data_IF_313262769747
#
_entry.id   IF_313262769747
#
_cell.length_a   1.000
_cell.length_b   1.000
_cell.length_c   1.000
_cell.angle_alpha   90.00
_cell.angle_beta   90.00
_cell.angle_gamma   90.00
#
_symmetry.space_group_name_H-M   'P 1'
#
loop_
_entity.id
_entity.type
_entity.pdbx_description
1 polymer ?
#
# COMPACT_ATOMS: atom_id res chain seq x y z
N UNK A 1 -20.80 -5.73 7.23
CA UNK A 1 -19.68 -6.45 6.69
C UNK A 1 -18.91 -4.97 6.01
N UNK A 2 -17.56 -4.42 6.63
CA UNK A 2 -16.83 -3.77 5.58
C UNK A 2 -16.26 -4.30 4.03
N UNK A 3 -16.33 -3.38 2.81
CA UNK A 3 -15.88 -3.93 1.69
C UNK A 3 -14.68 -3.11 1.75
N UNK A 4 -13.88 -2.08 1.94
CA UNK A 4 -13.01 -1.67 2.20
C UNK A 4 -12.25 -1.23 3.52
N UNK A 5 -10.65 -1.11 3.52
CA UNK A 5 -9.58 -0.80 4.65
C UNK A 5 -8.88 0.04 4.43
N UNK A 6 -8.30 0.98 5.60
CA UNK A 6 -7.65 1.98 5.36
C UNK A 6 -6.37 1.28 6.08
N UNK A 7 -5.24 1.86 5.28
CA UNK A 7 -4.15 1.63 5.82
C UNK A 7 -3.36 2.87 5.92
N UNK A 8 -3.25 2.66 7.47
CA UNK A 8 -2.11 4.09 8.04
C UNK A 8 -0.35 3.90 7.89
N UNK A 9 -0.01 4.62 7.24
CA UNK A 9 1.56 4.77 6.77
C UNK A 9 2.43 5.69 7.08
N UNK A 10 0.75 7.00 8.53
CA UNK A 10 1.98 8.26 8.36
C UNK A 10 3.22 7.94 9.56
N UNK A 11 2.90 6.70 10.50
CA UNK A 11 4.12 6.37 11.65
C UNK A 11 5.09 5.90 10.90
N UNK A 12 5.50 5.09 9.75
CA UNK A 12 5.82 4.83 8.38
C UNK A 12 7.02 5.81 7.97
N UNK A 13 5.81 7.07 7.62
CA UNK A 13 6.35 8.30 6.67
C UNK A 13 7.53 9.05 7.83
N UNK A 14 6.72 9.19 8.78
CA UNK A 14 7.72 9.76 10.39
C UNK A 14 8.86 9.00 10.64
N UNK A 15 9.07 7.88 10.72
CA UNK A 15 10.45 6.90 10.89
C UNK A 15 11.57 6.83 9.53
N UNK A 16 10.67 6.85 8.34
CA UNK A 16 11.49 6.26 6.81
C UNK A 16 11.36 7.71 5.86
N UNK A 17 10.58 8.85 6.03
CA UNK A 17 10.28 10.16 5.17
C UNK A 17 9.54 9.28 3.85
N UNK A 18 9.27 7.65 3.76
CA UNK A 18 8.37 7.22 2.91
C UNK A 18 7.13 7.58 2.90
N UNK A 19 6.09 7.91 1.84
CA UNK A 19 5.10 8.85 1.71
C UNK A 19 4.01 8.00 0.90
N UNK A 20 3.06 7.94 1.45
CA UNK A 20 1.83 7.15 0.23
C UNK A 20 1.94 7.44 -1.32
N UNK A 21 2.46 8.50 -1.50
CA UNK A 21 2.89 8.75 -3.29
C UNK A 21 3.94 7.99 -3.41
N UNK A 22 4.63 7.82 -2.58
CA UNK A 22 5.49 6.88 -2.79
C UNK A 22 5.63 5.33 -2.86
N UNK A 23 4.75 4.78 -2.16
CA UNK A 23 4.24 3.42 -2.08
C UNK A 23 3.73 3.20 -3.18
N UNK A 24 2.34 4.27 -3.57
CA UNK A 24 1.50 4.55 -4.71
C UNK A 24 2.14 4.29 -5.95
N UNK A 25 3.41 5.20 -6.36
CA UNK A 25 4.28 4.73 -7.40
C UNK A 25 4.98 3.54 -7.28
N UNK A 26 5.47 2.58 -6.72
CA UNK A 26 5.77 1.81 -6.54
C UNK A 26 5.29 0.68 -6.79
N UNK A 27 3.63 0.72 -6.69
CA UNK A 27 3.10 -0.44 -6.73
C UNK A 27 2.87 -0.47 -8.44
N UNK A 28 3.15 0.53 -9.31
CA UNK A 28 2.75 0.72 -10.47
C UNK A 28 3.75 -0.71 -10.93
N UNK A 29 5.36 -0.42 -10.31
CA UNK A 29 6.49 -1.41 -10.83
C UNK A 29 6.07 -2.61 -10.87
N UNK A 30 5.17 -3.08 -9.96
CA UNK A 30 4.37 -4.53 -9.64
C UNK A 30 3.04 -5.01 -10.52
N UNK A 31 2.78 -3.58 -11.76
CA UNK A 31 1.31 -4.13 -12.54
C UNK A 31 0.43 -3.51 -11.94
N UNK A 32 0.18 -2.92 -10.47
CA UNK A 32 -1.04 -2.34 -9.79
C UNK A 32 -0.95 -0.88 -9.66
N UNK A 33 -2.40 -0.41 -10.17
CA UNK A 33 -2.63 0.95 -10.17
C UNK A 33 -2.87 1.28 -8.55
N UNK A 34 -2.48 2.34 -8.22
CA UNK A 34 -2.64 2.64 -6.51
C UNK A 34 -4.21 2.76 -6.28
N UNK A 35 -4.22 2.60 -5.31
CA UNK A 35 -5.24 2.40 -4.05
C UNK A 35 -5.82 4.17 -3.95
N UNK A 36 -7.17 4.70 -3.66
CA UNK A 36 -7.56 5.73 -3.19
C UNK A 36 -6.56 6.46 -2.26
N UNK A 37 -5.94 7.12 -2.23
CA UNK A 37 -4.78 8.24 -1.70
C UNK A 37 -5.43 9.52 -1.25
N UNK A 38 -5.10 9.27 0.42
CA UNK A 38 -5.20 10.77 1.35
C UNK A 38 -6.48 11.04 0.65
N UNK A 39 -7.34 9.99 0.97
CA UNK A 39 -8.75 10.40 1.46
C UNK A 39 -9.27 8.73 2.18
N UNK A 40 -10.51 8.96 2.96
CA UNK A 40 -10.57 9.92 3.79
C UNK A 40 -9.96 10.39 4.73
N UNK A 41 -8.55 10.26 5.08
CA UNK A 41 -7.55 10.67 6.08
C UNK A 41 -6.05 10.65 4.96
N UNK A 42 -5.76 12.22 5.08
CA UNK A 42 -4.21 12.23 4.54
C UNK A 42 -3.55 11.57 5.11
N UNK A 43 -2.23 11.30 4.04
CA UNK A 43 -1.10 10.56 4.09
C UNK A 43 -1.63 9.09 4.33
N UNK A 44 -2.42 8.53 4.14
CA UNK A 44 -3.10 7.03 4.33
C UNK A 44 -3.40 6.11 2.63
N UNK A 45 -3.90 4.89 2.57
CA UNK A 45 -4.08 4.53 1.39
C UNK A 45 -5.54 3.90 1.97
N UNK A 46 -6.63 3.82 0.99
CA UNK A 46 -7.75 3.03 1.15
C UNK A 46 -8.13 2.11 0.05
N UNK A 47 -8.24 0.99 0.44
CA UNK A 47 -8.56 -0.31 -0.41
C UNK A 47 -9.41 -1.20 -0.49
N UNK A 48 -9.94 -1.13 -0.97
CA UNK A 48 -11.39 -2.14 -1.95
C UNK A 48 -11.39 -2.74 -2.96
N UNK A 49 -10.97 -4.29 -2.52
CA UNK A 49 -10.90 -5.21 -3.89
C UNK A 49 -11.86 -5.14 -4.73
N UNK A 50 -13.19 -5.51 -4.47
CA UNK A 50 -14.46 -5.78 -4.85
C UNK A 50 -14.60 -7.34 -4.46
N UNK A 51 -16.01 -7.57 -5.06
CA UNK A 51 -16.13 -9.35 -5.17
C UNK A 51 -15.75 -9.86 -5.91
N UNK A 52 -15.22 -8.71 -7.18
CA UNK A 52 -14.98 -9.49 -8.28
C UNK A 52 -13.45 -10.01 -8.24
N UNK A 53 -12.81 -9.69 -7.71
CA UNK A 53 -11.53 -10.42 -7.54
C UNK A 53 -11.23 -11.64 -6.79
N UNK A 54 -10.51 -12.28 -7.59
CA UNK A 54 -10.12 -13.74 -7.21
C UNK A 54 -8.97 -13.41 -5.77
N UNK A 55 -9.32 -14.69 -5.36
CA UNK A 55 -8.24 -15.02 -4.22
C UNK A 55 -6.38 -14.70 -4.89
N UNK A 56 -6.29 -15.05 -5.66
CA UNK A 56 -4.95 -15.29 -6.43
C UNK A 56 -4.54 -13.64 -6.37
N UNK A 57 -6.11 -12.56 -7.22
CA UNK A 57 -5.25 -11.43 -6.99
C UNK A 57 -5.19 -10.40 -6.20
N UNK A 58 -5.67 -10.49 -4.95
CA UNK A 58 -5.59 -10.28 -3.74
C UNK A 58 -4.82 -10.28 -3.43
N UNK A 59 -3.64 -12.04 -3.04
CA UNK A 59 -2.60 -12.48 -2.89
C UNK A 59 -1.51 -11.62 -3.34
N UNK A 60 -1.82 -11.64 -4.75
CA UNK A 60 -0.51 -10.73 -5.39
C UNK A 60 -0.66 -9.38 -5.02
N UNK A 61 -1.60 -8.71 -4.85
CA UNK A 61 -1.49 -7.49 -4.00
C UNK A 61 -1.09 -7.18 -2.86
N UNK A 62 -1.39 -8.28 -1.87
CA UNK A 62 -0.71 -8.52 -0.52
C UNK A 62 0.42 -8.68 -0.69
N UNK A 63 1.32 -9.14 -1.59
CA UNK A 63 2.56 -9.76 -1.73
C UNK A 63 3.46 -8.41 -2.66
N UNK A 64 3.28 -8.46 -3.54
CA UNK A 64 3.64 -6.48 -3.54
C UNK A 64 4.17 -5.72 -2.29
N UNK A 65 2.37 -5.29 -1.16
CA UNK A 65 2.24 -4.63 -0.67
C UNK A 65 4.05 -5.19 0.64
N UNK A 66 3.60 -6.78 0.74
CA UNK A 66 4.94 -7.11 1.78
C UNK A 66 6.05 -6.61 1.20
N UNK A 67 6.50 -7.00 -0.32
CA UNK A 67 7.70 -6.63 -1.08
C UNK A 67 8.17 -5.23 -0.72
N UNK A 68 7.41 -4.13 -1.08
CA UNK A 68 7.13 -2.75 -0.49
C UNK A 68 7.54 -2.52 0.99
N UNK A 69 7.09 -3.10 1.52
CA UNK A 69 7.51 -3.24 3.43
C UNK A 69 8.84 -3.49 3.47
N UNK A 70 9.55 -4.45 2.79
CA UNK A 70 10.71 -5.38 3.03
C UNK A 70 11.88 -4.31 2.32
N UNK A 71 11.47 -3.64 1.37
CA UNK A 71 12.35 -2.52 0.50
C UNK A 71 12.58 -1.61 1.39
N UNK A 72 11.12 -1.26 2.08
CA UNK A 72 11.47 0.10 2.93
C UNK A 72 12.72 -0.22 4.05
N UNK A 73 12.47 -1.46 4.67
CA UNK A 73 13.14 -1.80 6.14
C UNK A 73 14.46 -1.86 5.73
N UNK A 74 14.78 -2.73 4.35
CA UNK A 74 16.39 -2.95 4.07
C UNK A 74 17.30 -1.48 3.97
N UNK A 75 16.33 -0.19 3.71
CA UNK A 75 17.07 0.99 3.53
C UNK A 75 17.47 1.58 5.21
N UNK A 76 16.61 1.22 6.07
CA UNK A 76 16.87 1.85 7.30
C UNK A 76 18.00 1.06 8.20
N UNK A 77 18.49 -0.34 7.62
CA UNK A 77 19.70 -1.09 7.72
C UNK A 77 21.25 -0.59 7.50
N UNK A 78 20.91 0.39 7.02
CA UNK A 78 22.33 0.89 6.32
C UNK A 78 23.30 2.47 7.24
#
# INVERSE_FOLDING_TARGET
MAHECILDIRPLKEETGISELDIAKRLIDYGFHAPTMSFPVAGTLMVEPTESEGKAELDRFINAMLAIRAEIERRESR
#
